data_IF_840165791676
#
_entry.id   IF_840165791676
#
_cell.length_a   1.000
_cell.length_b   1.000
_cell.length_c   1.000
_cell.angle_alpha   90.00
_cell.angle_beta   90.00
_cell.angle_gamma   90.00
#
_symmetry.space_group_name_H-M   'P 1'
#
loop_
_entity.id
_entity.type
_entity.pdbx_description
1 polymer ?
#
# COMPACT_ATOMS: atom_id res chain seq x y z
N UNK A 1 -75.59 40.74 21.11
CA UNK A 1 -74.62 41.91 20.82
C UNK A 1 -73.93 41.99 21.39
N UNK A 2 -72.78 42.41 21.22
CA UNK A 2 -71.69 43.22 21.43
C UNK A 2 -70.54 42.60 22.55
N UNK A 3 -69.05 41.93 21.79
CA UNK A 3 -67.73 42.91 21.84
C UNK A 3 -67.46 43.56 23.25
N UNK A 4 -66.25 42.90 23.28
CA UNK A 4 -64.89 43.62 24.10
C UNK A 4 -63.83 41.86 24.01
N UNK A 5 -62.95 42.23 23.17
CA UNK A 5 -61.65 42.86 23.66
C UNK A 5 -60.85 41.74 24.69
N UNK A 6 -60.00 41.03 24.45
CA UNK A 6 -58.24 41.40 24.17
C UNK A 6 -57.65 40.91 25.32
N UNK A 7 -56.46 40.31 25.69
CA UNK A 7 -55.36 40.56 26.54
C UNK A 7 -54.40 38.88 26.08
N UNK A 8 -53.20 39.17 26.03
CA UNK A 8 -52.10 38.39 26.30
C UNK A 8 -51.95 36.97 25.46
N UNK A 9 -50.68 37.19 23.96
CA UNK A 9 -49.95 35.68 24.61
C UNK A 9 -48.57 36.08 23.91
N UNK A 10 -48.28 35.91 24.89
CA UNK A 10 -46.71 36.95 24.55
C UNK A 10 -45.92 35.51 23.91
N UNK A 11 -45.17 36.14 22.64
CA UNK A 11 -43.72 35.54 21.69
C UNK A 11 -43.16 35.03 22.64
N UNK A 12 -42.98 33.61 22.28
CA UNK A 12 -41.21 33.17 21.99
C UNK A 12 -41.12 32.83 20.47
N UNK A 13 -40.74 33.86 19.81
CA UNK A 13 -39.49 32.95 18.78
C UNK A 13 -38.46 32.06 19.01
N UNK A 14 -38.63 31.00 19.19
CA UNK A 14 -37.37 29.94 19.18
C UNK A 14 -36.54 29.95 17.58
N UNK A 15 -35.37 30.85 18.00
CA UNK A 15 -34.09 30.40 16.73
C UNK A 15 -33.57 29.09 16.49
N UNK A 16 -34.19 29.03 15.29
CA UNK A 16 -33.28 27.51 14.71
C UNK A 16 -32.05 27.85 14.75
N UNK A 17 -31.22 26.93 15.36
CA UNK A 17 -29.69 27.10 14.84
C UNK A 17 -29.71 26.22 13.94
N UNK A 18 -28.66 26.61 12.67
CA UNK A 18 -28.62 25.90 11.67
C UNK A 18 -27.54 24.82 12.27
N UNK A 19 -26.71 25.15 13.08
CA UNK A 19 -25.32 23.73 13.32
C UNK A 19 -25.68 22.49 14.10
N UNK A 20 -26.64 21.52 13.42
CA UNK A 20 -26.86 20.42 13.52
C UNK A 20 -26.51 19.79 11.99
N UNK A 21 -25.79 19.56 11.33
CA UNK A 21 -24.49 18.72 10.49
C UNK A 21 -23.64 18.13 11.08
N UNK A 22 -24.39 17.07 12.07
CA UNK A 22 -23.78 15.59 12.14
C UNK A 22 -22.71 15.35 11.33
N UNK A 23 -21.63 15.25 11.54
CA UNK A 23 -20.68 14.26 10.80
C UNK A 23 -21.16 12.86 9.92
N UNK A 24 -21.72 13.01 8.49
CA UNK A 24 -21.57 11.32 7.94
C UNK A 24 -20.01 11.29 7.43
N UNK A 25 -19.73 10.93 8.27
CA UNK A 25 -18.26 10.10 8.28
C UNK A 25 -18.75 9.23 7.27
N UNK A 26 -18.64 8.77 6.36
CA UNK A 26 -18.67 7.96 5.15
C UNK A 26 -17.85 6.69 6.01
N UNK A 27 -18.56 5.89 6.48
CA UNK A 27 -17.71 4.34 6.80
C UNK A 27 -17.50 3.65 5.93
N UNK A 28 -16.11 3.74 5.11
CA UNK A 28 -15.72 2.96 4.32
C UNK A 28 -15.88 1.64 4.25
N UNK A 29 -17.32 1.21 3.59
CA UNK A 29 -17.21 -0.31 4.13
C UNK A 29 -16.13 -0.92 3.67
N UNK A 30 -15.46 -1.53 4.97
CA UNK A 30 -14.18 -2.93 4.72
C UNK A 30 -14.48 -3.37 3.86
N UNK A 31 -15.41 -4.53 3.20
CA UNK A 31 -16.11 -4.88 2.08
C UNK A 31 -15.59 -4.53 0.85
N UNK A 32 -15.49 -3.41 0.41
CA UNK A 32 -15.19 -2.52 -0.83
C UNK A 32 -13.48 -2.52 -0.79
N UNK A 33 -13.26 -2.19 -0.10
CA UNK A 33 -11.60 -2.27 0.19
C UNK A 33 -11.12 -3.73 -0.33
N UNK A 34 -11.73 -4.73 0.26
CA UNK A 34 -10.81 -6.03 0.42
C UNK A 34 -11.71 -6.43 -1.79
N UNK A 35 -12.44 -6.06 -2.14
CA UNK A 35 -13.19 -6.09 -3.49
C UNK A 35 -12.24 -5.73 -4.52
N UNK A 36 -11.32 -4.82 -4.35
CA UNK A 36 -10.43 -3.95 -4.69
C UNK A 36 -8.83 -4.53 -5.01
N UNK A 37 -9.08 -5.28 -3.98
CA UNK A 37 -7.17 -5.77 -3.98
C UNK A 37 -6.98 -6.65 -5.11
N UNK A 38 -6.20 -6.96 -6.09
CA UNK A 38 -5.61 -8.23 -6.92
C UNK A 38 -4.26 -9.10 -5.98
N UNK A 39 -4.01 -8.68 -4.59
CA UNK A 39 -3.28 -9.37 -4.08
C UNK A 39 -3.92 -10.31 -3.38
N UNK A 40 -3.48 -11.69 -3.60
CA UNK A 40 -3.84 -12.80 -2.75
C UNK A 40 -4.13 -12.56 -1.19
N UNK A 41 -4.94 -12.91 -0.90
CA UNK A 41 -5.42 -12.47 0.48
C UNK A 41 -4.15 -13.62 1.42
N UNK A 42 -3.79 -12.93 2.51
CA UNK A 42 -2.67 -13.34 3.84
C UNK A 42 -3.05 -15.08 4.37
N UNK A 43 -4.31 -15.16 3.71
CA UNK A 43 -4.24 -17.08 4.44
C UNK A 43 -4.19 -18.02 2.98
N UNK A 44 -3.91 -17.29 1.59
CA UNK A 44 -3.47 -17.89 0.75
C UNK A 44 -1.99 -18.19 0.48
N UNK A 45 -1.28 -17.54 0.96
CA UNK A 45 0.20 -17.34 1.07
C UNK A 45 0.74 -18.64 1.84
N UNK A 46 2.00 -19.15 0.48
CA UNK A 46 2.34 -20.28 1.13
C UNK A 46 2.78 -20.26 2.55
N UNK A 47 3.21 -20.74 3.50
CA UNK A 47 3.58 -21.01 5.12
C UNK A 47 4.99 -20.27 5.01
N UNK A 48 5.84 -20.54 4.22
CA UNK A 48 7.18 -19.62 4.44
C UNK A 48 7.23 -18.22 3.45
N UNK A 49 6.08 -17.85 4.03
CA UNK A 49 5.70 -16.16 2.94
C UNK A 49 5.02 -15.61 4.03
N UNK A 50 5.28 -14.05 5.02
CA UNK A 50 4.66 -13.54 5.59
C UNK A 50 4.43 -11.92 4.32
N UNK A 51 2.94 -12.20 4.19
CA UNK A 51 2.99 -10.89 3.42
C UNK A 51 2.24 -9.66 4.29
N UNK A 52 2.74 -8.50 3.87
CA UNK A 52 2.61 -7.31 4.52
C UNK A 52 2.29 -6.22 3.49
N UNK A 53 0.98 -6.03 3.04
CA UNK A 53 0.18 -4.97 2.94
C UNK A 53 0.55 -3.57 2.93
N UNK A 54 1.21 -2.76 2.22
CA UNK A 54 2.17 -1.40 2.69
C UNK A 54 1.46 -0.51 1.57
N UNK A 55 1.50 0.54 1.84
CA UNK A 55 1.29 1.75 1.31
C UNK A 55 2.60 2.98 1.15
N UNK A 56 2.55 3.61 -0.15
CA UNK A 56 3.89 4.96 -0.09
C UNK A 56 3.63 5.75 1.36
N UNK A 57 4.17 6.53 1.56
CA UNK A 57 3.44 8.25 2.47
C UNK A 57 3.51 9.14 1.38
N UNK A 58 2.70 9.82 1.64
CA UNK A 58 2.16 10.43 0.00
C UNK A 58 3.52 11.46 -0.31
N UNK A 59 4.28 11.78 1.04
CA UNK A 59 5.65 12.79 0.63
C UNK A 59 6.86 12.07 -0.91
N UNK A 60 6.37 10.56 -0.21
CA UNK A 60 7.47 9.90 -1.44
C UNK A 60 6.92 9.38 -2.47
N UNK A 61 5.55 9.08 -2.57
CA UNK A 61 4.66 8.67 -3.81
C UNK A 61 4.62 10.22 -4.76
N UNK A 62 4.81 11.84 -4.27
CA UNK A 62 4.57 12.11 -4.62
C UNK A 62 6.11 12.95 -5.28
N UNK A 63 7.04 12.42 -4.77
CA UNK A 63 8.62 12.82 -4.94
C UNK A 63 8.87 11.93 -5.97
N UNK A 64 8.70 10.17 -6.48
CA UNK A 64 8.56 9.45 -7.23
C UNK A 64 7.45 10.02 -8.44
N UNK A 65 6.81 10.37 -8.20
CA UNK A 65 6.10 10.82 -9.56
C UNK A 65 6.78 12.27 -9.95
N UNK A 66 7.31 12.80 -9.32
CA UNK A 66 7.96 14.17 -9.96
C UNK A 66 9.13 14.07 -10.79
N UNK A 67 10.02 12.84 -10.61
CA UNK A 67 10.90 12.23 -11.33
C UNK A 67 10.73 11.34 -12.25
N UNK A 68 9.48 11.53 -12.65
CA UNK A 68 8.67 11.05 -14.39
C UNK A 68 8.26 9.48 -13.99
N UNK A 69 7.57 9.47 -13.07
CA UNK A 69 6.61 8.30 -12.26
C UNK A 69 7.33 7.19 -12.14
N UNK A 70 6.22 6.16 -11.36
CA UNK A 70 6.42 4.91 -10.86
C UNK A 70 6.64 4.08 -11.86
N UNK A 71 7.52 3.03 -12.50
CA UNK A 71 7.05 2.44 -13.77
C UNK A 71 6.63 0.72 -12.63
N UNK A 72 5.67 -0.02 -13.43
CA UNK A 72 5.38 -0.65 -12.29
C UNK A 72 5.40 -1.92 -13.58
N UNK A 73 5.12 -3.11 -12.59
CA UNK A 73 5.54 -3.57 -11.38
C UNK A 73 7.04 -3.24 -11.29
N UNK A 74 7.34 -2.80 -10.32
CA UNK A 74 8.87 -2.42 -9.91
C UNK A 74 9.30 -3.90 -8.49
N UNK A 75 10.35 -4.57 -8.63
CA UNK A 75 11.06 -5.28 -7.43
C UNK A 75 12.08 -5.26 -7.25
N UNK A 76 11.95 -4.73 -5.96
CA UNK A 76 13.70 -4.83 -5.29
C UNK A 76 13.92 -6.00 -3.88
N UNK A 77 14.68 -6.53 -4.15
CA UNK A 77 14.71 -8.08 -3.12
C UNK A 77 16.02 -7.37 -2.76
N UNK A 78 16.00 -8.21 -1.18
CA UNK A 78 16.91 -7.93 -0.03
C UNK A 78 17.44 -9.33 0.39
N UNK A 79 18.71 -9.37 0.98
CA UNK A 79 19.18 -10.47 1.57
C UNK A 79 18.68 -10.19 3.12
N UNK A 80 19.15 -11.27 4.21
CA UNK A 80 19.21 -11.08 5.61
C UNK A 80 19.97 -9.46 6.29
N UNK A 81 21.16 -10.12 5.63
CA UNK A 81 22.49 -9.20 5.59
C UNK A 81 22.17 -7.25 5.72
N UNK A 82 20.34 -7.44 4.67
CA UNK A 82 20.18 -6.21 3.99
C UNK A 82 20.43 -5.85 3.00
N UNK A 83 21.92 -6.70 1.92
CA UNK A 83 22.10 -6.37 0.80
C UNK A 83 20.80 -6.85 -0.22
N UNK A 84 20.71 -5.57 -1.12
CA UNK A 84 20.31 -5.10 -1.96
C UNK A 84 20.78 -6.46 -3.24
N UNK A 85 19.94 -7.04 -3.59
CA UNK A 85 20.62 -8.27 -4.63
C UNK A 85 19.57 -8.55 -6.34
N UNK A 86 18.40 -8.09 -6.41
CA UNK A 86 17.76 -7.65 -7.55
C UNK A 86 17.15 -6.45 -7.68
N UNK A 87 17.00 -5.75 -8.68
CA UNK A 87 16.39 -4.54 -8.93
C UNK A 87 15.68 -4.86 -10.48
N UNK A 88 14.35 -5.04 -10.31
CA UNK A 88 13.77 -4.74 -11.80
C UNK A 88 12.61 -3.88 -11.94
N UNK A 89 12.37 -3.29 -13.17
CA UNK A 89 11.52 -2.79 -13.43
C UNK A 89 10.85 -3.30 -14.52
N UNK A 90 9.27 -3.70 -14.55
CA UNK A 90 8.52 -3.65 -15.42
C UNK A 90 8.43 -5.52 -15.44
N UNK A 91 7.55 -6.34 -16.12
CA UNK A 91 7.47 -7.81 -15.64
C UNK A 91 8.23 -8.10 -17.06
N UNK A 92 9.04 -9.69 -16.98
CA UNK A 92 9.73 -10.10 -18.01
C UNK A 92 9.72 -11.96 -17.75
N UNK A 93 9.79 -12.33 -18.29
CA UNK A 93 10.07 -13.72 -18.62
C UNK A 93 11.27 -14.54 -18.11
N UNK A 94 12.32 -13.75 -17.97
CA UNK A 94 13.63 -13.58 -17.33
C UNK A 94 13.44 -13.34 -15.69
N UNK A 95 12.53 -12.64 -15.16
CA UNK A 95 12.47 -12.63 -14.11
C UNK A 95 12.18 -13.23 -13.05
N UNK A 96 12.09 -14.84 -12.80
CA UNK A 96 11.97 -15.76 -12.43
C UNK A 96 13.44 -16.50 -12.06
N UNK A 97 14.27 -16.71 -13.54
CA UNK A 97 15.51 -16.87 -13.51
C UNK A 97 16.67 -15.91 -12.74
N UNK A 98 16.07 -14.93 -13.14
CA UNK A 98 17.01 -13.76 -11.92
C UNK A 98 16.80 -13.59 -10.59
N UNK A 99 15.77 -13.79 -10.19
CA UNK A 99 15.13 -13.66 -8.90
C UNK A 99 16.01 -15.23 -8.40
N UNK A 100 15.85 -16.23 -8.90
CA UNK A 100 17.03 -17.68 -8.26
C UNK A 100 18.21 -17.39 -8.21
N UNK A 101 19.21 -16.53 -9.77
CA UNK A 101 20.08 -16.34 -9.85
C UNK A 101 20.59 -14.92 -8.65
N UNK A 102 19.84 -14.15 -8.14
CA UNK A 102 20.57 -13.43 -7.20
C UNK A 102 20.16 -14.20 -6.15
N UNK A 103 19.32 -14.84 -5.41
CA UNK A 103 19.40 -15.79 -3.72
C UNK A 103 20.03 -16.60 -4.35
N UNK A 104 20.59 -17.56 -5.12
CA UNK A 104 21.97 -17.87 -5.24
C UNK A 104 23.18 -17.18 -5.48
N UNK A 105 23.44 -16.27 -5.72
CA UNK A 105 24.38 -15.30 -5.79
C UNK A 105 24.95 -14.21 -4.84
N UNK A 106 24.22 -13.88 -4.07
CA UNK A 106 24.51 -12.89 -3.24
C UNK A 106 25.53 -11.87 -3.29
N UNK A 107 25.18 -11.78 -4.73
CA UNK A 107 26.22 -10.35 -5.40
C UNK A 107 25.25 -9.05 -5.05
N UNK A 108 25.56 -8.38 -4.07
CA UNK A 108 25.02 -6.81 -3.67
C UNK A 108 24.82 -6.08 -4.83
N UNK A 109 24.06 -5.21 -5.35
CA UNK A 109 23.84 -4.19 -6.33
C UNK A 109 24.50 -3.24 -5.76
N UNK A 110 25.40 -2.55 -6.57
CA UNK A 110 25.19 -1.29 -6.03
C UNK A 110 24.30 0.09 -6.31
N UNK A 111 24.29 0.63 -5.58
CA UNK A 111 23.51 2.19 -5.85
C UNK A 111 22.66 2.71 -4.11
N UNK A 112 23.12 1.84 -3.10
CA UNK A 112 22.37 2.36 -1.68
C UNK A 112 21.07 2.55 -1.23
N UNK A 113 20.37 1.94 -2.34
CA UNK A 113 19.11 1.04 -1.42
C UNK A 113 19.25 0.10 -0.14
N UNK A 114 19.25 0.64 0.77
CA UNK A 114 19.03 -0.42 1.92
C UNK A 114 17.10 -0.41 2.08
N UNK A 115 17.04 -1.89 2.57
CA UNK A 115 15.98 -2.20 3.40
C UNK A 115 15.12 -1.05 4.62
N UNK A 116 16.17 -0.72 5.20
CA UNK A 116 15.97 0.22 6.16
C UNK A 116 15.19 1.59 5.79
N UNK A 117 16.56 1.96 5.16
CA UNK A 117 15.81 3.32 3.68
C UNK A 117 14.75 2.90 3.24
N UNK A 118 14.22 1.71 2.61
CA UNK A 118 12.89 1.66 2.23
C UNK A 118 11.72 1.34 2.96
N UNK A 119 12.14 0.87 4.60
CA UNK A 119 10.90 0.84 5.34
C UNK A 119 10.58 1.92 6.07
N UNK A 120 11.54 3.15 6.28
CA UNK A 120 11.36 4.28 6.90
C UNK A 120 10.59 5.14 5.91
N UNK A 121 9.91 4.78 4.73
CA UNK A 121 9.04 5.72 4.32
C UNK A 121 7.48 4.88 4.06
N UNK A 122 7.37 3.68 4.33
CA UNK A 122 6.28 2.83 4.49
C UNK A 122 5.42 2.81 5.03
N UNK A 123 3.87 2.86 4.88
CA UNK A 123 3.25 2.91 5.63
C UNK A 123 1.98 1.36 6.03
N UNK A 124 1.74 0.82 6.96
CA UNK A 124 1.20 -0.51 6.91
C UNK A 124 -0.59 -0.05 6.57
N UNK A 125 -0.98 -0.73 6.06
CA UNK A 125 -2.59 -0.27 5.98
C UNK A 125 -3.23 0.66 6.60
N UNK A 126 -2.94 0.43 7.76
CA UNK A 126 -3.74 1.43 9.11
C UNK A 126 -2.90 2.66 9.36
N UNK A 127 -1.90 2.96 7.95
CA UNK A 127 -1.14 4.29 8.62
C UNK A 127 -0.02 4.18 9.30
N UNK A 128 0.59 3.42 10.08
CA UNK A 128 1.44 3.26 10.90
C UNK A 128 2.63 2.83 10.25
N UNK A 129 4.08 3.37 10.51
CA UNK A 129 5.33 3.27 9.80
C UNK A 129 5.68 1.57 10.05
N UNK A 130 6.12 1.44 8.79
CA UNK A 130 6.83 -0.14 9.22
C UNK A 130 8.01 0.35 9.70
N UNK A 131 8.26 -0.94 10.45
CA UNK A 131 10.09 -1.14 11.38
C UNK A 131 10.62 -2.25 10.77
N UNK A 132 11.73 -1.97 11.43
CA UNK A 132 12.64 -2.93 10.64
C UNK A 132 12.42 -4.67 11.71
N UNK A 133 12.51 -4.56 12.64
CA UNK A 133 11.52 -5.72 13.83
C UNK A 133 10.90 -6.27 12.95
N UNK A 134 9.84 -5.67 12.27
CA UNK A 134 8.64 -6.07 11.29
C UNK A 134 9.33 -7.30 10.69
N UNK A 135 10.07 -7.25 10.12
CA UNK A 135 11.17 -8.04 9.37
C UNK A 135 11.99 -8.88 9.18
N UNK A 136 12.44 -8.81 10.40
CA UNK A 136 13.55 -9.24 11.08
C UNK A 136 14.44 -10.91 11.03
N UNK A 137 13.08 -11.35 10.98
CA UNK A 137 13.23 -13.20 11.10
C UNK A 137 13.09 -13.58 9.42
N UNK A 138 13.06 -12.41 8.53
CA UNK A 138 13.25 -12.88 7.17
C UNK A 138 14.91 -13.39 6.69
N UNK A 139 14.91 -14.26 6.20
CA UNK A 139 16.45 -14.93 4.80
C UNK A 139 16.26 -13.81 3.74
N UNK A 140 15.04 -13.46 3.12
CA UNK A 140 14.61 -12.71 2.27
C UNK A 140 13.73 -11.45 2.19
N UNK A 141 13.53 -10.24 1.96
CA UNK A 141 12.38 -9.49 1.49
C UNK A 141 12.44 -9.61 0.24
N UNK A 142 11.18 -9.27 -0.07
CA UNK A 142 10.66 -9.38 -1.71
C UNK A 142 9.85 -8.10 -1.36
N UNK A 143 10.02 -7.18 -2.38
CA UNK A 143 9.58 -5.91 -2.16
C UNK A 143 8.72 -5.92 -3.66
N UNK A 144 7.64 -5.96 -3.77
CA UNK A 144 7.10 -5.59 -5.08
C UNK A 144 5.60 -4.12 -5.02
N UNK A 145 6.36 -3.34 -5.88
CA UNK A 145 5.43 -2.07 -5.98
C UNK A 145 4.23 -2.30 -7.49
N UNK A 146 3.20 -2.25 -6.77
CA UNK A 146 2.23 -2.80 -7.59
C UNK A 146 0.59 -1.86 -7.71
N UNK A 147 -0.03 -1.92 -8.41
CA UNK A 147 -1.54 -1.45 -8.74
C UNK A 147 -2.26 -1.76 -9.09
N UNK A 148 -3.61 -1.73 -8.87
CA UNK A 148 -4.82 -2.82 -9.26
C UNK A 148 -5.25 -2.74 -10.87
N UNK A 149 -4.43 -1.39 -11.66
CA UNK A 149 -4.66 -1.16 -12.80
C UNK A 149 -3.51 -1.86 -13.49
N UNK A 150 -2.48 -2.13 -12.83
CA UNK A 150 -1.44 -2.50 -13.26
C UNK A 150 -1.69 -4.60 -13.82
N UNK A 151 -2.04 -4.77 -15.28
CA UNK A 151 -2.24 -5.85 -15.78
C UNK A 151 -1.12 -7.07 -15.42
N UNK A 152 0.56 -6.37 -15.80
CA UNK A 152 1.74 -7.47 -15.67
C UNK A 152 2.00 -7.49 -14.11
N UNK A 153 1.55 -6.55 -13.37
CA UNK A 153 1.71 -6.63 -12.08
C UNK A 153 1.10 -8.07 -11.63
N UNK A 154 0.14 -8.57 -12.57
CA UNK A 154 -0.99 -10.11 -11.94
C UNK A 154 -0.22 -10.73 -12.30
N UNK A 155 0.74 -10.84 -13.07
CA UNK A 155 1.73 -11.93 -13.68
C UNK A 155 2.69 -12.11 -12.53
N UNK A 156 3.36 -10.60 -12.17
CA UNK A 156 4.24 -10.61 -11.22
C UNK A 156 3.79 -11.40 -9.69
N UNK A 157 2.57 -10.89 -9.43
CA UNK A 157 2.22 -11.64 -7.94
C UNK A 157 2.34 -12.82 -8.01
N UNK A 158 1.71 -13.76 -9.37
CA UNK A 158 1.24 -15.08 -9.57
C UNK A 158 2.52 -15.82 -9.20
N UNK A 159 3.88 -15.42 -10.15
CA UNK A 159 5.08 -16.39 -10.74
C UNK A 159 5.98 -16.12 -9.45
N UNK A 160 6.01 -14.63 -9.00
CA UNK A 160 6.72 -15.11 -7.41
C UNK A 160 6.40 -15.58 -6.61
N UNK A 161 4.59 -16.12 -6.05
CA UNK A 161 4.70 -16.61 -5.35
C UNK A 161 4.69 -18.48 -5.22
N UNK A 162 5.02 -18.17 -6.49
CA UNK A 162 5.15 -19.68 -6.92
C UNK A 162 6.46 -20.35 -6.81
N UNK A 163 7.47 -18.78 -7.25
CA UNK A 163 8.76 -19.13 -6.69
C UNK A 163 9.52 -18.95 -5.44
N UNK A 164 8.65 -18.47 -4.59
CA UNK A 164 8.73 -18.43 -3.21
C UNK A 164 8.10 -19.60 -2.13
N UNK A 165 6.81 -20.10 -2.48
CA UNK A 165 6.43 -21.37 -2.46
C UNK A 165 6.79 -22.58 -2.55
N UNK A 166 7.90 -22.83 -3.59
CA UNK A 166 9.36 -23.72 -4.18
C UNK A 166 10.06 -23.86 -3.56
N UNK A 167 10.39 -22.90 -2.84
CA UNK A 167 11.92 -22.45 -2.04
C UNK A 167 11.19 -22.84 -0.58
N UNK A 168 11.19 -23.83 -0.09
CA UNK A 168 10.74 -23.82 1.34
C UNK A 168 11.64 -23.74 2.93
N UNK A 169 13.33 -23.47 1.94
CA UNK A 169 14.48 -23.56 2.56
C UNK A 169 14.48 -21.96 3.45
N UNK A 170 13.81 -21.36 2.92
CA UNK A 170 13.82 -19.72 3.21
C UNK A 170 12.84 -19.47 3.84
N UNK A 171 13.04 -18.67 4.98
CA UNK A 171 11.30 -17.54 5.29
C UNK A 171 11.59 -15.83 4.38
N UNK A 172 10.46 -15.86 4.04
CA UNK A 172 10.16 -15.03 3.34
C UNK A 172 9.16 -13.70 3.79
N UNK A 173 9.71 -12.46 3.52
CA UNK A 173 8.65 -11.65 4.13
C UNK A 173 8.15 -10.74 2.82
N UNK A 174 7.40 -10.85 2.15
CA UNK A 174 6.57 -9.84 1.07
C UNK A 174 6.26 -8.97 1.03
N UNK A 175 6.74 -7.36 1.06
CA UNK A 175 6.36 -6.01 1.10
C UNK A 175 5.32 -5.74 0.01
N UNK A 176 4.42 -6.14 -0.14
CA UNK A 176 3.48 -5.53 -1.05
C UNK A 176 3.00 -4.08 -1.13
N UNK A 177 3.37 -3.18 -1.81
CA UNK A 177 3.53 -1.27 -2.18
C UNK A 177 2.61 -1.20 -3.54
N UNK A 178 1.33 -0.86 -2.79
CA UNK A 178 0.24 -0.49 -3.58
C UNK A 178 0.97 1.25 -4.03
N UNK A 179 0.80 1.37 -5.18
CA UNK A 179 1.67 2.74 -5.92
C UNK A 179 0.46 3.24 -7.05
N UNK A 180 -0.64 3.11 -6.55
CA UNK A 180 -1.80 3.90 -7.39
C UNK A 180 -1.70 5.15 -6.51
N UNK A 181 -1.71 6.43 -7.41
CA UNK A 181 -1.53 8.00 -6.81
C UNK A 181 -2.92 8.47 -7.03
N UNK A 182 -4.01 8.16 -7.84
CA UNK A 182 -4.99 8.08 -7.90
C UNK A 182 -5.63 7.56 -6.15
N UNK A 183 -5.37 6.18 -6.53
CA UNK A 183 -5.93 5.54 -4.99
C UNK A 183 -5.53 6.16 -3.65
N UNK A 184 -4.52 6.75 -3.94
CA UNK A 184 -3.42 7.32 -2.46
C UNK A 184 -3.96 9.15 -2.48
N UNK A 185 -5.33 9.28 -3.43
CA UNK A 185 -5.51 10.65 -3.71
C UNK A 185 -4.10 11.74 -3.41
N UNK A 186 -3.32 11.38 -4.17
CA UNK A 186 -2.06 12.63 -4.68
C UNK A 186 -2.32 13.10 -5.73
N UNK A 187 -3.03 12.72 -6.94
CA UNK A 187 -3.07 13.30 -8.25
C UNK A 187 -3.86 14.58 -8.07
N UNK A 188 -5.40 15.13 -6.91
CA UNK A 188 -5.67 15.44 -6.75
C UNK A 188 -5.96 17.08 -6.27
N UNK A 189 -4.36 17.33 -6.25
CA UNK A 189 -4.62 18.93 -6.30
C UNK A 189 -3.74 19.86 -7.34
N UNK A 190 -3.78 18.74 -8.57
CA UNK A 190 -2.77 19.65 -9.97
C UNK A 190 -3.59 19.84 -11.19
N UNK A 191 -5.12 19.33 -11.09
CA UNK A 191 -5.90 20.19 -12.03
C UNK A 191 -6.68 21.27 -11.44
N UNK A 192 -6.20 22.49 -11.35
CA UNK A 192 -6.94 23.81 -11.63
C UNK A 192 -6.38 24.70 -12.76
#
# INVERSE_FOLDING_TARGET
>A
MNLAAALLALTLLQTADPSSQAEAGVALDVTDAARRSRLPPADQMPPNVRLVETELSRRRLHQLESLGGLRLPRMDVFLADGSHVLHSVGWSYRLPWRFSAALTGHKALPGGLTVDGLVGFLNDKNGQPLARPDIADADVVVVLYWAAWCGPCGTALTEMRKLMAADDSRKFVWIAIEADSVKQNVQRQTLR
#
